data_IF_808865602366
#
_entry.id   IF_808865602366
#
_cell.length_a   1.000
_cell.length_b   1.000
_cell.length_c   1.000
_cell.angle_alpha   90.00
_cell.angle_beta   90.00
_cell.angle_gamma   90.00
#
_symmetry.space_group_name_H-M   'P 1'
#
loop_
_entity.id
_entity.type
_entity.pdbx_description
1 polymer ?
#
# COMPACT_ATOMS: atom_id res chain seq x y z
N UNK A 1 30.72 25.69 -5.11
CA UNK A 1 31.79 25.58 -4.11
C UNK A 1 31.32 24.19 -3.12
N UNK A 2 32.03 23.38 -3.59
CA UNK A 2 31.76 22.30 -1.90
C UNK A 2 32.37 22.69 -1.04
N UNK A 3 32.37 23.65 0.20
CA UNK A 3 32.79 23.95 1.58
C UNK A 3 32.07 22.80 2.82
N UNK A 4 32.91 21.95 2.65
CA UNK A 4 32.11 21.13 3.58
C UNK A 4 31.36 22.11 5.11
N UNK A 5 30.02 21.91 5.61
CA UNK A 5 29.25 22.85 6.10
C UNK A 5 30.13 23.02 7.24
N UNK A 6 30.90 22.25 7.89
CA UNK A 6 31.46 22.79 9.39
C UNK A 6 33.41 22.71 9.36
N UNK A 7 33.23 23.28 8.06
CA UNK A 7 34.76 23.67 7.96
C UNK A 7 34.83 25.34 8.11
N UNK A 8 35.97 25.38 9.26
CA UNK A 8 36.63 26.83 10.04
C UNK A 8 37.32 27.28 8.78
N UNK A 9 37.11 26.96 7.60
CA UNK A 9 37.71 27.88 6.87
C UNK A 9 37.37 27.53 5.34
N UNK A 10 37.11 28.73 4.83
CA UNK A 10 37.31 28.43 3.29
C UNK A 10 37.98 28.16 2.21
N UNK A 11 38.00 27.72 1.23
CA UNK A 11 39.36 27.94 0.28
C UNK A 11 40.19 29.22 0.34
N UNK A 12 39.02 30.50 -0.06
CA UNK A 12 39.74 31.61 0.22
C UNK A 12 40.59 32.04 1.57
N UNK A 13 39.64 31.57 2.55
CA UNK A 13 40.54 31.53 3.89
C UNK A 13 41.67 30.62 4.30
N UNK A 14 41.73 29.62 3.51
CA UNK A 14 43.00 28.84 3.65
C UNK A 14 44.13 29.42 2.52
N UNK A 15 43.71 30.15 1.57
CA UNK A 15 44.85 30.86 0.67
C UNK A 15 45.27 32.49 1.22
N UNK A 16 44.40 32.76 1.92
CA UNK A 16 45.10 33.91 2.97
C UNK A 16 45.68 33.71 3.88
N UNK A 17 45.69 32.85 4.70
CA UNK A 17 46.49 31.82 5.79
C UNK A 17 47.78 31.83 5.06
N UNK A 18 47.93 31.19 4.41
CA UNK A 18 49.11 30.59 3.02
C UNK A 18 49.87 31.82 2.60
N UNK A 19 49.26 32.88 2.07
CA UNK A 19 50.05 33.95 1.40
C UNK A 19 50.88 34.98 2.55
N UNK A 20 49.81 34.73 3.47
CA UNK A 20 50.50 35.51 4.91
C UNK A 20 51.54 34.97 5.58
N UNK A 21 51.45 34.29 5.60
CA UNK A 21 52.99 33.02 6.31
C UNK A 21 54.29 33.36 4.77
N UNK A 22 53.90 33.15 3.75
CA UNK A 22 54.69 33.09 2.51
C UNK A 22 55.11 34.51 1.95
N UNK A 23 54.86 35.13 2.17
CA UNK A 23 55.08 36.89 2.58
C UNK A 23 55.67 37.54 3.66
N UNK A 24 55.81 36.37 4.81
CA UNK A 24 56.11 37.00 5.41
C UNK A 24 55.98 38.18 6.46
N UNK A 25 54.29 37.84 6.46
CA UNK A 25 53.48 39.26 7.14
C UNK A 25 53.36 38.49 8.59
N UNK A 26 52.75 37.35 8.76
CA UNK A 26 53.03 36.60 10.08
C UNK A 26 53.64 35.32 10.08
N UNK A 27 53.53 34.58 11.16
CA UNK A 27 54.52 33.46 11.48
C UNK A 27 53.27 32.61 11.42
N UNK A 28 54.06 31.45 11.28
CA UNK A 28 52.88 30.36 11.00
C UNK A 28 52.30 30.36 12.18
N UNK A 29 52.22 30.52 13.22
CA UNK A 29 51.82 30.39 14.53
C UNK A 29 50.68 31.16 14.85
N UNK A 30 51.10 32.56 14.40
CA UNK A 30 50.49 33.62 14.77
C UNK A 30 48.97 33.91 13.43
N UNK A 31 49.47 33.09 12.17
CA UNK A 31 48.54 33.05 11.45
C UNK A 31 47.33 31.80 11.33
N UNK A 32 48.04 30.95 11.91
CA UNK A 32 47.33 29.93 12.77
C UNK A 32 46.42 30.38 13.88
N UNK A 33 46.74 30.99 14.73
CA UNK A 33 45.92 31.08 15.75
C UNK A 33 44.53 32.39 15.41
N UNK A 34 45.25 33.75 14.06
CA UNK A 34 44.50 34.44 13.41
C UNK A 34 43.49 33.62 12.77
N UNK A 35 43.60 32.51 12.13
CA UNK A 35 42.73 31.62 11.90
C UNK A 35 42.03 30.79 12.19
N UNK A 36 41.88 30.47 14.02
CA UNK A 36 41.36 29.92 14.74
C UNK A 36 41.64 28.07 14.36
N UNK A 37 42.37 28.12 13.62
CA UNK A 37 42.88 26.53 13.68
C UNK A 37 44.40 26.42 14.19
N UNK A 38 44.53 24.74 14.32
CA UNK A 38 45.70 24.22 14.98
C UNK A 38 47.11 24.75 14.20
N UNK A 39 48.43 25.05 14.99
CA UNK A 39 49.38 25.03 14.11
C UNK A 39 50.06 24.10 12.94
N UNK A 40 49.79 22.54 13.22
CA UNK A 40 49.60 21.55 12.34
C UNK A 40 48.78 21.50 11.17
N UNK A 41 47.69 22.46 11.59
CA UNK A 41 46.79 22.68 10.14
C UNK A 41 47.61 23.74 9.32
N UNK A 42 47.92 24.96 9.74
CA UNK A 42 48.77 25.98 9.35
C UNK A 42 50.17 25.39 8.38
N UNK A 43 51.09 24.36 8.84
CA UNK A 43 51.85 23.62 8.07
C UNK A 43 51.51 22.70 7.61
N UNK A 44 49.94 22.45 7.37
CA UNK A 44 49.38 21.17 6.34
C UNK A 44 48.88 21.47 5.28
N UNK A 45 48.35 23.32 5.93
CA UNK A 45 47.70 23.75 3.98
C UNK A 45 49.01 23.99 3.41
N UNK A 46 50.29 25.03 4.37
CA UNK A 46 51.43 25.31 3.36
C UNK A 46 52.18 24.44 2.69
N UNK A 47 52.21 22.98 3.09
CA UNK A 47 52.64 21.92 2.52
C UNK A 47 52.02 21.61 1.17
N UNK A 48 50.88 22.00 1.25
CA UNK A 48 49.65 21.31 0.29
C UNK A 48 49.79 22.28 -0.67
N UNK A 49 50.12 23.76 -0.42
CA UNK A 49 49.97 24.78 -1.36
C UNK A 49 51.81 24.75 -2.30
N UNK A 50 52.73 24.38 -1.63
CA UNK A 50 54.06 24.50 -2.00
C UNK A 50 53.59 23.53 -3.56
N UNK A 51 53.45 22.04 -3.30
CA UNK A 51 53.29 21.13 -3.91
C UNK A 51 51.96 21.27 -4.97
N UNK A 52 50.78 21.18 -4.54
CA UNK A 52 50.00 22.18 -5.81
C UNK A 52 49.22 23.14 -5.76
N UNK A 53 49.69 23.95 -5.27
CA UNK A 53 49.68 25.41 -5.44
C UNK A 53 48.00 25.76 -4.77
N UNK A 54 47.15 26.88 -5.41
CA UNK A 54 45.94 27.00 -5.02
C UNK A 54 44.43 25.61 -4.63
N UNK A 55 44.89 24.88 -5.90
CA UNK A 55 44.16 23.72 -6.06
C UNK A 55 44.43 22.38 -4.70
N UNK A 56 45.27 22.67 -3.93
CA UNK A 56 45.83 21.84 -3.02
C UNK A 56 45.27 22.61 -2.25
N UNK A 57 44.50 23.48 -1.67
CA UNK A 57 43.78 23.99 -0.60
C UNK A 57 42.20 23.46 -0.91
N UNK A 58 41.76 22.85 -1.73
CA UNK A 58 40.70 22.43 -2.16
C UNK A 58 40.13 21.00 -0.70
N UNK A 59 39.16 20.62 -0.57
CA UNK A 59 38.65 19.64 0.08
C UNK A 59 39.10 18.63 -0.70
N UNK A 60 39.63 17.76 0.00
CA UNK A 60 39.68 16.24 -0.37
C UNK A 60 38.65 15.38 0.02
N UNK A 61 38.14 14.65 -0.69
CA UNK A 61 37.21 13.59 -0.47
C UNK A 61 37.81 12.44 0.80
N UNK A 62 37.03 12.19 1.58
CA UNK A 62 37.35 11.29 2.68
C UNK A 62 37.12 9.60 2.25
N UNK A 63 36.73 9.64 1.42
CA UNK A 63 36.33 8.47 0.84
C UNK A 63 37.82 7.26 0.72
N UNK A 64 38.19 6.32 1.68
CA UNK A 64 39.22 5.53 0.97
C UNK A 64 39.61 5.39 -0.32
N UNK A 65 40.15 5.53 -0.48
CA UNK A 65 41.06 5.02 -1.73
C UNK A 65 41.10 3.39 -2.10
N UNK A 66 41.14 2.52 -1.34
CA UNK A 66 40.87 1.38 -1.33
C UNK A 66 39.56 0.82 -0.39
N UNK A 67 38.63 0.56 -1.31
CA UNK A 67 37.26 0.11 -0.39
C UNK A 67 37.54 -1.76 -0.07
N UNK A 68 37.55 -2.02 0.71
CA UNK A 68 37.88 -3.28 1.15
C UNK A 68 36.37 -3.68 1.19
N UNK A 69 36.29 -5.45 0.77
CA UNK A 69 34.97 -6.12 0.35
C UNK A 69 34.07 -5.73 -0.88
N UNK A 70 34.65 -5.00 -1.64
CA UNK A 70 33.72 -4.99 -3.36
C UNK A 70 33.66 -6.32 -3.55
N UNK A 71 32.37 -6.90 -4.54
CA UNK A 71 32.64 -8.23 -5.06
C UNK A 71 33.10 -8.08 -6.74
N UNK A 72 34.07 -8.41 -6.79
CA UNK A 72 34.53 -8.93 -8.43
C UNK A 72 33.48 -9.09 -9.18
N UNK A 73 34.12 -8.80 -10.14
CA UNK A 73 33.58 -9.32 -11.60
C UNK A 73 32.34 -10.47 -11.39
N UNK A 74 32.90 -11.45 -11.30
CA UNK A 74 32.97 -12.83 -11.41
C UNK A 74 32.48 -13.10 -10.13
N UNK A 75 32.14 -12.74 -9.08
CA UNK A 75 31.28 -12.69 -8.01
C UNK A 75 30.10 -12.16 -8.19
N UNK A 76 29.96 -10.70 -8.68
CA UNK A 76 28.71 -10.15 -8.82
C UNK A 76 27.63 -10.25 -10.12
N UNK A 77 28.43 -11.25 -10.64
CA UNK A 77 27.77 -12.32 -12.21
C UNK A 77 27.24 -13.61 -11.45
N UNK A 78 27.75 -14.37 -10.58
CA UNK A 78 27.40 -15.28 -9.67
C UNK A 78 26.47 -15.05 -8.86
N UNK A 79 26.49 -13.91 -8.29
CA UNK A 79 24.92 -13.24 -7.23
C UNK A 79 24.19 -13.60 -8.09
N UNK A 80 24.07 -12.35 -9.88
CA UNK A 80 23.14 -12.28 -10.24
C UNK A 80 22.28 -13.45 -10.65
N UNK A 81 23.43 -14.43 -11.28
CA UNK A 81 22.77 -15.67 -11.66
C UNK A 81 22.18 -16.29 -10.71
N UNK A 82 22.65 -16.91 -9.72
CA UNK A 82 22.29 -17.23 -8.43
C UNK A 82 20.43 -16.70 -7.92
N UNK A 83 20.74 -15.97 -8.03
CA UNK A 83 19.47 -14.60 -7.45
C UNK A 83 18.01 -15.11 -8.38
N UNK A 84 18.70 -14.84 -9.63
CA UNK A 84 17.80 -15.39 -10.94
C UNK A 84 16.80 -16.60 -10.83
N UNK A 85 17.93 -17.78 -10.32
CA UNK A 85 17.93 -18.98 -9.88
C UNK A 85 17.18 -18.91 -8.63
N UNK A 86 16.26 -18.12 -8.00
CA UNK A 86 15.59 -18.12 -6.19
C UNK A 86 16.36 -18.90 -5.09
N UNK A 87 17.71 -18.55 -5.74
CA UNK A 87 18.47 -19.61 -4.47
C UNK A 87 18.53 -18.26 -3.43
N UNK A 88 18.35 -18.31 -1.94
CA UNK A 88 18.62 -17.48 -0.47
C UNK A 88 19.54 -16.45 -0.29
N UNK A 89 19.25 -15.45 0.09
CA UNK A 89 21.10 -15.10 -0.12
C UNK A 89 21.87 -15.61 0.84
N UNK A 90 21.79 -16.57 1.68
CA UNK A 90 22.39 -17.34 2.71
C UNK A 90 23.65 -18.01 2.14
N UNK A 91 22.48 -19.17 1.25
CA UNK A 91 23.21 -19.75 0.01
C UNK A 91 24.34 -19.06 -1.04
N UNK A 92 23.61 -17.89 -1.48
CA UNK A 92 24.52 -16.84 -2.00
C UNK A 92 25.89 -16.45 -1.74
N UNK A 93 25.23 -16.23 -0.36
CA UNK A 93 26.55 -15.35 0.31
C UNK A 93 27.68 -16.65 0.49
N UNK A 94 27.07 -17.65 0.89
CA UNK A 94 27.93 -19.22 1.36
C UNK A 94 29.53 -19.42 0.12
N UNK A 95 27.98 -19.29 -1.20
CA UNK A 95 28.71 -19.97 -2.69
C UNK A 95 29.89 -18.63 -3.18
N UNK A 96 29.90 -17.69 -3.21
CA UNK A 96 30.22 -16.28 -3.66
C UNK A 96 31.35 -16.12 -2.24
N UNK A 97 31.41 -16.42 -0.97
CA UNK A 97 32.02 -16.29 -0.14
C UNK A 97 32.54 -14.66 0.28
N UNK A 98 30.93 -14.32 0.34
CA UNK A 98 30.93 -12.98 1.23
C UNK A 98 29.59 -13.04 2.32
N UNK A 99 30.22 -11.70 2.55
CA UNK A 99 28.78 -11.14 4.15
C UNK A 99 27.29 -10.98 3.52
N UNK A 100 26.41 -11.55 3.85
CA UNK A 100 25.08 -11.72 3.43
C UNK A 100 24.64 -10.30 3.48
N UNK A 101 25.47 -8.96 4.21
CA UNK A 101 25.26 -7.96 3.92
C UNK A 101 25.34 -7.49 2.52
N UNK A 102 26.66 -7.97 2.22
CA UNK A 102 27.44 -7.34 0.86
C UNK A 102 26.40 -7.76 -0.01
N UNK A 103 25.85 -9.48 -0.04
CA UNK A 103 24.88 -9.89 -0.91
C UNK A 103 23.25 -9.03 -1.10
N UNK A 104 22.90 -8.81 0.16
CA UNK A 104 21.91 -8.26 0.13
C UNK A 104 22.16 -6.69 -0.30
N UNK A 105 22.72 -5.78 -0.25
CA UNK A 105 23.14 -4.93 -0.77
C UNK A 105 23.52 -4.53 -2.48
N UNK A 106 23.54 -5.58 -2.69
CA UNK A 106 23.97 -5.81 -4.29
C UNK A 106 22.83 -6.17 -4.70
N UNK A 107 22.35 -7.33 -4.51
CA UNK A 107 20.89 -7.72 -4.41
C UNK A 107 20.12 -6.57 -4.76
N UNK A 108 20.11 -5.79 -3.97
CA UNK A 108 18.99 -4.71 -3.47
C UNK A 108 19.59 -3.75 -5.16
N UNK A 109 20.51 -3.01 -5.22
CA UNK A 109 21.26 -2.28 -6.34
C UNK A 109 20.61 -2.83 -8.14
N UNK A 110 20.72 -4.23 -7.84
CA UNK A 110 19.57 -4.97 -8.97
C UNK A 110 18.52 -4.94 -9.00
N UNK A 111 17.87 -4.14 -8.16
CA UNK A 111 16.43 -4.31 -8.20
C UNK A 111 16.04 -5.44 -7.71
N UNK A 112 16.60 -6.63 -7.73
CA UNK A 112 16.21 -8.36 -7.80
C UNK A 112 16.07 -8.70 -5.96
N UNK A 113 15.82 -8.04 -5.17
CA UNK A 113 15.60 -7.89 -3.79
C UNK A 113 14.08 -8.76 -3.44
N UNK A 114 13.11 -9.17 -4.42
CA UNK A 114 11.89 -8.97 -4.19
C UNK A 114 11.95 -10.39 -5.50
N UNK A 115 11.28 -11.38 -5.20
CA UNK A 115 11.36 -12.50 -5.65
C UNK A 115 10.02 -12.24 -6.91
N UNK A 116 9.56 -11.49 -6.65
CA UNK A 116 8.12 -10.89 -7.82
C UNK A 116 8.53 -10.43 -8.83
N UNK A 117 10.02 -9.64 -8.78
CA UNK A 117 10.60 -9.15 -9.63
C UNK A 117 11.13 -9.88 -11.25
N UNK A 118 11.32 -11.17 -10.77
CA UNK A 118 11.89 -12.42 -11.66
C UNK A 118 10.77 -13.03 -12.47
N UNK A 119 9.36 -12.62 -12.21
CA UNK A 119 7.88 -13.22 -12.67
C UNK A 119 6.96 -12.14 -12.59
N UNK A 120 7.05 -10.86 -13.02
CA UNK A 120 6.26 -9.72 -13.06
C UNK A 120 4.45 -10.61 -13.35
N UNK A 121 3.79 -10.76 -12.60
CA UNK A 121 2.47 -10.53 -12.54
C UNK A 121 1.84 -9.82 -14.69
N UNK A 122 1.46 -10.15 -15.03
CA UNK A 122 0.97 -9.56 -16.35
C UNK A 122 -0.26 -8.83 -15.44
N UNK A 123 0.20 -7.20 -16.03
CA UNK A 123 -0.81 -6.00 -15.57
C UNK A 123 -2.29 -6.64 -15.46
N UNK A 124 -3.09 -6.18 -14.17
CA UNK A 124 -4.39 -6.40 -14.01
C UNK A 124 -5.15 -5.63 -15.43
N UNK A 125 -5.57 -6.65 -16.35
CA UNK A 125 -6.67 -5.63 -17.20
C UNK A 125 -7.59 -5.12 -16.55
N UNK A 126 -7.85 -4.08 -16.07
CA UNK A 126 -9.18 -3.49 -15.48
C UNK A 126 -10.07 -2.80 -16.57
N UNK A 127 -11.54 -3.80 -16.48
CA UNK A 127 -12.33 -2.99 -17.09
C UNK A 127 -13.13 -2.65 -16.55
N UNK A 128 -14.49 -1.35 -16.65
CA UNK A 128 -15.34 -0.86 -16.19
C UNK A 128 -16.39 -0.51 -17.21
N UNK A 129 -17.36 -1.48 -17.17
CA UNK A 129 -18.95 -0.81 -17.82
C UNK A 129 -19.11 0.58 -17.81
N UNK A 130 -19.75 0.86 -18.70
CA UNK A 130 -19.99 2.62 -19.34
C UNK A 130 -21.00 3.10 -18.40
N UNK A 131 -22.14 1.99 -18.36
CA UNK A 131 -23.24 2.07 -17.18
C UNK A 131 -23.50 1.63 -15.87
N UNK A 132 -24.35 2.37 -15.23
CA UNK A 132 -24.62 1.73 -13.98
C UNK A 132 -25.45 0.54 -13.98
N UNK A 133 -25.72 -0.04 -13.52
CA UNK A 133 -26.44 -1.44 -13.33
C UNK A 133 -25.83 -2.45 -14.10
N UNK A 134 -25.07 -2.17 -15.20
CA UNK A 134 -24.66 -3.02 -16.06
C UNK A 134 -23.98 -4.64 -15.83
N UNK A 135 -23.13 -3.87 -14.84
CA UNK A 135 -22.64 -4.91 -14.03
C UNK A 135 -22.76 -4.83 -12.15
N UNK A 136 -22.82 -5.61 -11.58
CA UNK A 136 -23.15 -5.60 -10.12
C UNK A 136 -22.10 -6.60 -9.55
N UNK A 137 -21.26 -6.59 -9.03
CA UNK A 137 -20.47 -7.51 -8.38
C UNK A 137 -21.18 -7.90 -6.94
N UNK A 138 -21.62 -9.34 -7.05
CA UNK A 138 -22.22 -9.94 -5.38
C UNK A 138 -20.89 -10.85 -4.52
N UNK A 139 -21.38 -10.43 -3.05
CA UNK A 139 -20.11 -11.35 -2.86
C UNK A 139 -20.37 -11.85 -1.28
N UNK A 140 -20.07 -12.36 -0.12
CA UNK A 140 -20.24 -12.46 0.90
C UNK A 140 -19.17 -12.72 1.98
N UNK A 141 -19.32 -11.70 2.92
CA UNK A 141 -18.25 -12.18 3.83
C UNK A 141 -18.44 -12.46 4.77
N UNK A 142 -18.12 -13.59 5.92
CA UNK A 142 -18.44 -14.18 6.78
C UNK A 142 -17.73 -13.40 8.10
N UNK A 143 -18.53 -13.26 8.89
CA UNK A 143 -17.96 -12.20 10.13
C UNK A 143 -18.35 -13.37 11.83
N UNK A 144 -16.90 -12.96 12.68
CA UNK A 144 -17.56 -13.57 13.80
C UNK A 144 -18.11 -12.53 14.40
N UNK A 145 -19.24 -13.49 15.00
CA UNK A 145 -19.98 -12.44 15.99
C UNK A 145 -19.74 -12.80 17.28
N UNK A 146 -19.63 -12.14 18.26
CA UNK A 146 -19.31 -11.95 19.50
C UNK A 146 -20.38 -11.21 20.68
N UNK A 147 -20.19 -11.73 21.94
CA UNK A 147 -21.56 -11.11 22.63
C UNK A 147 -21.28 -10.01 23.58
N UNK A 148 -19.37 -10.24 23.53
CA UNK A 148 -18.14 -9.15 24.33
C UNK A 148 -17.23 -9.14 23.85
N UNK A 149 -16.60 -8.10 24.23
CA UNK A 149 -14.92 -7.86 24.16
C UNK A 149 -14.09 -9.07 23.57
N UNK A 150 -13.64 -9.58 22.57
CA UNK A 150 -12.65 -10.63 23.16
C UNK A 150 -10.97 -10.32 23.51
N UNK A 151 -10.28 -10.92 24.29
CA UNK A 151 -9.22 -10.58 24.72
C UNK A 151 -8.13 -9.67 24.01
N UNK A 152 -8.21 -9.96 22.75
CA UNK A 152 -7.27 -8.75 21.91
C UNK A 152 -7.40 -7.61 21.85
N UNK A 153 -8.97 -7.39 22.48
CA UNK A 153 -9.26 -5.69 22.88
C UNK A 153 -9.69 -5.42 24.55
N UNK A 154 -9.81 -6.41 25.31
CA UNK A 154 -10.10 -6.29 27.07
C UNK A 154 -8.11 -6.48 27.58
N UNK A 155 -7.76 -7.41 26.84
CA UNK A 155 -5.95 -7.50 27.12
C UNK A 155 -6.32 -8.21 28.30
N UNK A 156 -7.44 -9.22 28.58
CA UNK A 156 -7.45 -10.10 29.39
C UNK A 156 -8.13 -11.55 28.36
N UNK A 157 -6.88 -12.67 28.82
CA UNK A 157 -6.89 -13.55 27.96
C UNK A 157 -8.40 -14.79 28.59
N UNK A 158 -8.31 -14.41 29.77
CA UNK A 158 -9.99 -15.07 30.16
C UNK A 158 -11.26 -15.09 29.42
N UNK A 159 -11.94 -14.09 29.05
CA UNK A 159 -12.72 -13.83 28.25
C UNK A 159 -12.46 -13.69 26.98
N UNK A 160 -12.84 -15.10 26.16
CA UNK A 160 -13.39 -15.70 25.06
C UNK A 160 -14.81 -15.51 24.66
N UNK A 161 -14.66 -15.24 23.46
CA UNK A 161 -16.58 -15.54 23.10
C UNK A 161 -16.24 -16.67 22.17
N UNK A 162 -16.86 -17.37 23.36
CA UNK A 162 -17.16 -18.96 22.54
C UNK A 162 -18.59 -18.75 22.51
N UNK A 163 -18.36 -20.21 21.07
CA UNK A 163 -19.81 -20.36 20.56
C UNK A 163 -20.86 -18.94 20.18
N UNK A 164 -20.77 -17.87 19.96
CA UNK A 164 -21.40 -17.11 19.62
C UNK A 164 -21.74 -16.86 17.52
N UNK A 165 -20.84 -18.39 17.29
CA UNK A 165 -21.24 -18.46 15.89
C UNK A 165 -20.67 -17.40 14.37
N UNK A 166 -21.52 -17.21 13.59
CA UNK A 166 -21.05 -16.18 12.90
C UNK A 166 -22.24 -15.91 11.92
N UNK A 167 -21.85 -14.47 11.47
CA UNK A 167 -22.91 -13.66 10.77
C UNK A 167 -22.47 -13.28 9.47
N UNK A 168 -22.80 -13.37 8.23
CA UNK A 168 -22.77 -13.23 7.03
C UNK A 168 -23.24 -11.82 6.76
N UNK A 169 -22.34 -11.04 5.91
CA UNK A 169 -22.47 -9.99 5.39
C UNK A 169 -22.61 -10.05 3.58
N UNK A 170 -24.00 -10.25 3.19
CA UNK A 170 -23.68 -9.91 2.07
C UNK A 170 -23.70 -8.83 1.46
N UNK A 171 -22.87 -8.53 0.17
CA UNK A 171 -22.19 -7.37 -0.55
C UNK A 171 -22.55 -7.06 -1.87
N UNK A 172 -22.94 -6.17 -2.06
CA UNK A 172 -23.11 -6.16 -4.11
C UNK A 172 -22.28 -4.82 -3.71
N UNK A 173 -21.64 -4.53 -5.11
CA UNK A 173 -20.99 -3.30 -5.29
C UNK A 173 -21.24 -3.33 -7.31
N UNK A 174 -21.77 -1.93 -7.37
CA UNK A 174 -21.81 -1.46 -9.01
C UNK A 174 -20.56 -1.78 -9.41
N UNK A 175 -20.39 -2.27 -10.84
CA UNK A 175 -19.13 -2.07 -11.63
C UNK A 175 -18.88 -0.53 -12.29
N UNK A 176 -19.84 0.61 -12.31
CA UNK A 176 -19.15 1.25 -12.56
C UNK A 176 -19.20 2.84 -11.69
N UNK A 177 -20.63 2.62 -10.63
CA UNK A 177 -21.00 3.68 -10.53
C UNK A 177 -19.98 3.47 -8.88
N UNK A 178 -19.54 2.38 -8.85
CA UNK A 178 -18.83 1.81 -7.22
C UNK A 178 -20.01 1.88 -6.11
N UNK A 179 -21.62 2.34 -6.46
CA UNK A 179 -22.11 2.16 -5.49
C UNK A 179 -22.32 1.11 -4.53
N UNK A 180 -22.30 1.04 -3.47
CA UNK A 180 -22.93 -0.38 -2.88
C UNK A 180 -23.80 -0.65 -2.30
N UNK A 181 -24.00 -1.92 -2.01
CA UNK A 181 -24.95 -1.88 -1.04
C UNK A 181 -24.98 -3.36 -0.12
N UNK A 182 -25.66 -3.87 1.18
CA UNK A 182 -25.22 -5.02 2.26
C UNK A 182 -26.70 -5.12 3.14
N UNK A 183 -26.20 -6.51 3.21
CA UNK A 183 -27.58 -6.68 4.41
C UNK A 183 -26.68 -7.93 5.26
N UNK A 184 -26.87 -7.99 6.49
CA UNK A 184 -26.14 -8.99 7.65
C UNK A 184 -27.48 -9.75 7.90
N UNK A 185 -27.01 -11.35 7.69
CA UNK A 185 -27.59 -12.26 7.52
C UNK A 185 -27.24 -13.26 8.34
N UNK A 186 -27.88 -13.86 9.38
CA UNK A 186 -27.67 -15.54 10.13
C UNK A 186 -26.84 -16.81 8.92
N UNK A 187 -27.13 -16.72 7.56
CA UNK A 187 -26.44 -17.87 7.08
C UNK A 187 -26.14 -16.97 5.45
N UNK A 188 -25.57 -17.64 5.27
CA UNK A 188 -24.76 -18.09 3.52
C UNK A 188 -26.08 -18.64 2.67
N UNK A 189 -27.18 -19.42 2.87
CA UNK A 189 -28.10 -20.41 2.41
C UNK A 189 -28.55 -19.21 0.49
N UNK A 190 -28.88 -20.55 0.05
CA UNK A 190 -29.58 -19.96 -1.21
C UNK A 190 -30.58 -19.00 -0.93
N UNK A 191 -31.44 -19.20 0.28
CA UNK A 191 -32.61 -18.69 0.50
C UNK A 191 -32.45 -17.20 0.62
N UNK A 192 -31.36 -16.69 1.96
CA UNK A 192 -30.46 -15.59 2.06
C UNK A 192 -29.85 -14.79 1.05
N UNK A 193 -29.57 -15.24 0.14
CA UNK A 193 -28.86 -14.76 -1.20
C UNK A 193 -30.38 -14.23 -2.31
N UNK A 194 -31.22 -15.05 -2.49
CA UNK A 194 -31.93 -14.65 -3.02
C UNK A 194 -32.91 -13.48 -2.73
N UNK A 195 -32.88 -13.49 -1.64
CA UNK A 195 -33.67 -12.57 -0.66
C UNK A 195 -33.04 -11.33 -0.57
N UNK A 196 -31.37 -11.37 -0.70
CA UNK A 196 -30.70 -10.04 -1.16
C UNK A 196 -30.46 -9.43 -1.89
N UNK A 197 -30.64 -10.13 -3.22
CA UNK A 197 -30.77 -9.90 -4.70
C UNK A 197 -31.91 -9.14 -4.84
N UNK A 198 -33.54 -9.49 -4.38
CA UNK A 198 -34.88 -8.98 -4.51
C UNK A 198 -34.64 -7.63 -3.68
N UNK A 199 -33.74 -7.49 -2.50
CA UNK A 199 -34.13 -6.22 -2.01
C UNK A 199 -33.06 -5.14 -2.54
N UNK A 200 -31.65 -5.67 -3.34
CA UNK A 200 -30.89 -5.07 -3.77
C UNK A 200 -31.10 -4.29 -5.20
N UNK A 201 -32.28 -5.32 -6.02
CA UNK A 201 -33.18 -4.42 -6.99
C UNK A 201 -33.95 -3.07 -6.64
N UNK A 202 -34.92 -3.60 -5.46
CA UNK A 202 -35.34 -2.50 -4.72
C UNK A 202 -34.50 -1.20 -4.67
N UNK A 203 -33.52 -1.49 -3.83
CA UNK A 203 -32.91 -0.23 -3.49
C UNK A 203 -31.75 0.55 -4.84
N UNK A 204 -31.47 -0.46 -5.57
CA UNK A 204 -30.80 0.05 -7.01
C UNK A 204 -32.13 1.11 -7.86
N UNK A 205 -33.15 0.51 -7.73
CA UNK A 205 -34.82 1.20 -8.71
C UNK A 205 -35.09 2.47 -8.40
N UNK A 206 -34.89 2.27 -6.51
CA UNK A 206 -34.69 4.04 -6.33
C UNK A 206 -33.53 4.67 -6.58
N UNK A 207 -32.80 4.58 -6.91
CA UNK A 207 -31.61 5.24 -7.19
C UNK A 207 -31.25 5.47 -8.48
N UNK A 208 -32.52 5.14 -9.47
CA UNK A 208 -32.77 4.93 -10.87
C UNK A 208 -31.86 3.68 -11.86
N UNK A 209 -31.32 3.08 -10.85
CA UNK A 209 -30.21 1.80 -11.78
C UNK A 209 -31.11 0.62 -11.81
N UNK A 210 -31.09 0.38 -13.25
CA UNK A 210 -31.46 -1.30 -13.39
C UNK A 210 -30.44 -2.23 -13.63
N UNK A 211 -30.97 -3.14 -12.95
CA UNK A 211 -29.61 -4.35 -12.79
C UNK A 211 -29.38 -5.18 -14.12
N UNK A 212 -28.65 -5.32 -15.25
CA UNK A 212 -29.07 -6.10 -16.00
C UNK A 212 -28.26 -7.83 -15.69
N UNK A 213 -27.45 -7.33 -14.77
CA UNK A 213 -26.26 -8.35 -14.80
C UNK A 213 -25.41 -8.66 -13.59
N UNK A 214 -25.73 -9.69 -12.60
CA UNK A 214 -24.85 -9.82 -11.56
C UNK A 214 -23.52 -11.22 -11.92
N UNK A 215 -22.57 -10.69 -11.17
CA UNK A 215 -21.64 -11.35 -11.35
C UNK A 215 -20.97 -11.95 -9.58
N UNK A 216 -20.77 -13.36 -9.60
CA UNK A 216 -20.81 -13.87 -8.46
C UNK A 216 -19.38 -14.31 -8.70
N UNK A 217 -18.96 -14.95 -7.50
CA UNK A 217 -17.95 -16.31 -7.42
C UNK A 217 -18.83 -17.62 -7.62
N UNK A 218 -18.63 -18.79 -7.27
CA UNK A 218 -18.67 -19.75 -7.39
C UNK A 218 -19.32 -20.66 -6.35
N UNK A 219 -19.61 -19.92 -5.29
CA UNK A 219 -20.20 -20.18 -3.89
C UNK A 219 -21.41 -21.31 -3.91
N UNK A 220 -21.95 -21.84 -2.91
CA UNK A 220 -22.93 -22.82 -3.25
C UNK A 220 -24.62 -22.06 -3.69
N UNK A 221 -24.53 -21.59 -2.35
CA UNK A 221 -25.78 -20.23 -2.40
C UNK A 221 -26.02 -19.95 -4.39
N UNK A 222 -24.77 -19.08 -4.24
CA UNK A 222 -25.43 -18.72 -5.96
C UNK A 222 -25.28 -19.77 -6.94
N UNK A 223 -24.87 -20.93 -7.20
CA UNK A 223 -24.87 -22.10 -7.79
C UNK A 223 -26.27 -22.47 -7.78
N UNK A 224 -27.46 -22.27 -6.79
CA UNK A 224 -27.87 -23.36 -6.29
C UNK A 224 -29.44 -22.74 -7.28
N UNK A 225 -30.64 -23.48 -7.55
CA UNK A 225 -31.53 -23.52 -8.55
C UNK A 225 -32.10 -22.35 -8.10
N UNK A 226 -32.52 -22.47 -6.76
CA UNK A 226 -32.99 -21.10 -6.04
C UNK A 226 -32.50 -19.64 -6.15
N UNK A 227 -31.41 -19.46 -6.02
CA UNK A 227 -31.14 -18.14 -7.01
C UNK A 227 -31.16 -17.66 -8.53
N UNK A 228 -30.62 -18.79 -9.37
CA UNK A 228 -30.87 -18.67 -10.62
C UNK A 228 -32.50 -18.95 -10.76
N UNK A 229 -33.35 -18.93 -10.22
CA UNK A 229 -34.78 -18.54 -10.46
C UNK A 229 -35.51 -17.66 -9.81
N UNK A 230 -34.63 -16.79 -8.70
CA UNK A 230 -34.69 -15.49 -8.26
C UNK A 230 -33.84 -14.66 -9.79
N UNK A 231 -32.91 -14.88 -9.98
CA UNK A 231 -32.61 -13.98 -11.34
C UNK A 231 -33.42 -13.90 -12.27
N UNK A 232 -33.97 -15.06 -12.92
CA UNK A 232 -34.65 -15.04 -14.58
C UNK A 232 -35.85 -14.53 -14.12
N UNK A 233 -36.69 -14.21 -12.42
CA UNK A 233 -38.12 -13.51 -12.22
C UNK A 233 -37.72 -11.92 -12.63
N UNK A 234 -36.52 -11.67 -12.46
CA UNK A 234 -36.35 -10.46 -12.11
C UNK A 234 -35.25 -9.90 -13.47
N UNK A 235 -35.46 -10.70 -14.46
CA UNK A 235 -35.02 -10.28 -15.72
C UNK A 235 -33.24 -9.77 -15.86
N UNK A 236 -32.59 -10.17 -14.32
CA UNK A 236 -31.16 -10.51 -14.28
C UNK A 236 -30.14 -11.69 -15.13
N UNK A 237 -29.49 -11.30 -15.84
CA UNK A 237 -28.20 -12.11 -16.08
C UNK A 237 -27.23 -12.61 -15.23
N UNK A 238 -27.17 -13.48 -14.77
CA UNK A 238 -26.15 -14.14 -13.74
C UNK A 238 -25.19 -14.44 -14.67
N UNK A 239 -24.11 -14.08 -14.22
CA UNK A 239 -22.61 -14.59 -14.79
C UNK A 239 -21.52 -14.75 -12.84
N UNK A 240 -21.03 -16.09 -13.27
CA UNK A 240 -20.01 -16.02 -12.31
C UNK A 240 -18.29 -16.28 -12.89
N UNK A 241 -17.77 -16.29 -12.19
CA UNK A 241 -16.13 -16.28 -11.89
C UNK A 241 -15.45 -17.59 -12.59
N UNK A 242 -14.65 -16.77 -13.58
CA UNK A 242 -13.99 -18.58 -14.15
C UNK A 242 -13.12 -19.04 -13.06
N UNK A 243 -13.12 -20.43 -12.95
CA UNK A 243 -12.35 -21.24 -12.54
C UNK A 243 -10.83 -20.50 -12.24
N UNK A 244 -9.98 -20.70 -10.98
CA UNK A 244 -8.97 -20.02 -11.19
C UNK A 244 -8.70 -18.68 -12.01
N UNK A 245 -9.81 -17.58 -11.56
CA UNK A 245 -10.01 -16.32 -12.09
C UNK A 245 -10.62 -15.94 -11.33
N UNK A 246 -10.26 -15.38 -10.07
CA UNK A 246 -11.01 -15.04 -8.91
C UNK A 246 -10.73 -13.33 -9.07
N UNK A 247 -9.82 -12.82 -9.83
CA UNK A 247 -9.19 -11.01 -10.19
C UNK A 247 -10.93 -10.67 -11.00
N UNK A 248 -11.59 -11.21 -11.57
CA UNK A 248 -12.91 -10.90 -11.70
C UNK A 248 -13.70 -10.21 -10.91
N UNK A 249 -13.88 -11.10 -10.23
CA UNK A 249 -14.61 -10.20 -8.67
C UNK A 249 -14.18 -9.34 -7.74
N UNK A 250 -12.43 -8.67 -8.19
CA UNK A 250 -11.55 -7.96 -7.72
C UNK A 250 -12.59 -6.45 -6.95
N UNK A 251 -13.73 -6.40 -7.30
CA UNK A 251 -14.47 -4.74 -6.68
C UNK A 251 -15.27 -5.05 -5.69
N UNK A 252 -15.88 -6.29 -5.66
CA UNK A 252 -16.78 -6.78 -4.51
C UNK A 252 -15.34 -7.38 -3.33
N UNK A 253 -14.19 -8.08 -3.52
CA UNK A 253 -13.14 -8.13 -3.05
C UNK A 253 -12.57 -7.00 -1.98
N UNK A 254 -12.37 -5.73 -3.06
CA UNK A 254 -11.81 -4.48 -2.22
C UNK A 254 -13.09 -3.99 -1.48
N UNK A 255 -14.04 -3.79 -2.16
CA UNK A 255 -15.36 -3.26 -0.91
C UNK A 255 -15.31 -4.01 0.34
N UNK A 256 -15.19 -5.74 0.24
CA UNK A 256 -14.70 -6.16 1.30
C UNK A 256 -13.67 -5.82 2.21
N UNK A 257 -12.76 -5.49 1.41
CA UNK A 257 -11.57 -5.05 2.00
C UNK A 257 -12.04 -3.94 2.94
N UNK A 258 -12.37 -2.54 2.09
CA UNK A 258 -12.63 -1.45 2.35
C UNK A 258 -13.45 -1.44 3.76
N UNK A 259 -14.76 -2.45 3.59
CA UNK A 259 -15.95 -2.67 4.71
C UNK A 259 -15.17 -2.88 5.89
N UNK A 260 -14.33 -4.22 5.82
CA UNK A 260 -13.40 -4.68 7.48
C UNK A 260 -12.52 -3.55 7.90
N UNK A 261 -12.16 -2.80 7.22
CA UNK A 261 -10.90 -2.00 7.78
C UNK A 261 -11.79 -0.37 8.20
N UNK A 262 -13.00 -0.08 7.98
CA UNK A 262 -13.76 1.00 7.95
C UNK A 262 -14.56 0.67 8.76
N UNK A 263 -15.40 0.02 8.71
CA UNK A 263 -16.61 -0.61 10.02
C UNK A 263 -16.28 -1.88 10.48
N UNK A 264 -15.86 -3.08 10.20
CA UNK A 264 -16.17 -3.99 11.56
C UNK A 264 -14.99 -4.26 12.04
N UNK A 265 -14.19 -3.86 11.69
CA UNK A 265 -12.59 -3.77 12.54
C UNK A 265 -11.88 -2.36 13.06
N UNK A 266 -12.79 -1.22 12.54
CA UNK A 266 -12.22 0.69 12.99
C UNK A 266 -12.12 0.62 14.26
N UNK A 267 -12.88 0.37 14.87
CA UNK A 267 -13.13 0.17 16.20
C UNK A 267 -13.16 -0.71 17.05
N UNK A 268 -13.14 -1.26 18.53
CA UNK A 268 -13.23 -2.18 19.61
C UNK A 268 -15.67 -1.78 19.54
N UNK A 269 -15.90 -2.76 19.30
CA UNK A 269 -17.37 -2.76 19.37
C UNK A 269 -17.46 -3.66 20.87
N UNK A 270 -18.51 -3.02 22.00
CA UNK A 270 -19.04 -4.14 22.74
C UNK A 270 -19.78 -5.16 22.58
N UNK A 271 -20.11 -5.38 21.12
CA UNK A 271 -20.87 -6.65 20.81
C UNK A 271 -21.37 -6.37 19.34
N UNK A 272 -21.41 -7.62 18.90
CA UNK A 272 -22.23 -8.05 17.15
C UNK A 272 -23.19 -7.18 16.69
N UNK A 273 -24.42 -6.78 17.74
CA UNK A 273 -25.23 -5.89 17.47
C UNK A 273 -24.84 -4.49 17.57
N UNK A 274 -24.26 -3.93 18.10
CA UNK A 274 -23.71 -2.58 18.05
C UNK A 274 -22.60 -2.62 16.95
N UNK A 275 -21.88 -3.57 16.42
CA UNK A 275 -21.52 -3.52 15.24
C UNK A 275 -22.49 -3.72 13.98
N UNK A 276 -23.72 -4.14 14.00
CA UNK A 276 -24.71 -4.25 12.86
C UNK A 276 -25.06 -2.91 12.95
N UNK A 277 -25.45 -2.20 13.94
CA UNK A 277 -26.14 -1.03 13.89
C UNK A 277 -25.53 -0.08 13.38
N UNK A 278 -23.97 -0.11 13.32
CA UNK A 278 -23.14 0.99 12.89
C UNK A 278 -22.70 0.96 11.08
N UNK A 279 -23.59 -0.48 10.73
CA UNK A 279 -23.66 -0.96 9.57
C UNK A 279 -24.10 0.50 7.90
N UNK A 280 -25.29 0.61 8.64
CA UNK A 280 -26.51 1.49 7.75
C UNK A 280 -25.45 3.27 7.78
N UNK A 281 -25.47 3.08 8.59
CA UNK A 281 -24.45 4.58 8.80
C UNK A 281 -23.43 5.05 8.23
N UNK A 282 -22.21 3.61 8.11
CA UNK A 282 -20.89 3.38 7.27
C UNK A 282 -21.37 3.13 5.91
N UNK A 283 -22.48 2.72 5.08
CA UNK A 283 -22.71 2.32 4.42
C UNK A 283 -23.29 3.63 3.72
N UNK A 284 -23.76 4.56 4.55
CA UNK A 284 -24.27 5.63 3.50
C UNK A 284 -23.16 6.67 3.55
N UNK A 285 -22.52 6.86 4.80
CA UNK A 285 -21.46 7.45 4.18
C UNK A 285 -20.43 6.75 3.06
N UNK A 286 -20.37 5.71 2.73
CA UNK A 286 -19.78 5.07 1.56
C UNK A 286 -19.94 5.57 0.83
N UNK A 287 -21.20 5.54 0.13
CA UNK A 287 -22.16 5.83 -0.80
C UNK A 287 -21.79 7.58 -1.24
N UNK A 288 -22.21 8.23 -0.60
CA UNK A 288 -22.61 9.41 -0.52
C UNK A 288 -21.03 10.55 0.04
N UNK A 289 -20.63 10.24 0.73
CA UNK A 289 -19.68 11.11 1.29
C UNK A 289 -17.90 10.39 1.17
N UNK A 290 -17.81 9.23 0.82
CA UNK A 290 -16.45 8.59 1.23
C UNK A 290 -15.91 9.50 -0.26
N UNK A 291 -14.69 10.05 -0.31
CA UNK A 291 -13.86 10.05 -1.65
C UNK A 291 -13.47 8.55 -2.02
N UNK A 292 -13.41 8.38 -3.22
CA UNK A 292 -13.34 7.17 -3.86
C UNK A 292 -11.87 7.19 -4.86
N UNK A 293 -10.45 6.85 -4.76
CA UNK A 293 -9.59 7.27 -5.59
C UNK A 293 -9.61 6.88 -7.11
N UNK A 294 -11.07 5.77 -7.36
CA UNK A 294 -11.10 5.36 -8.85
C UNK A 294 -12.05 6.11 -9.34
N UNK A 295 -12.65 7.41 -8.47
CA UNK A 295 -13.81 7.90 -8.93
C UNK A 295 -13.13 9.41 -9.11
N UNK A 296 -12.15 9.79 -9.31
CA UNK A 296 -11.17 11.50 -8.96
C UNK A 296 -11.64 11.97 -7.90
N UNK A 297 -11.41 10.82 -6.66
CA UNK A 297 -11.92 11.02 -5.04
C UNK A 297 -13.68 11.94 -4.84
N UNK A 298 -14.27 11.63 -6.01
CA UNK A 298 -15.91 11.48 -6.00
C UNK A 298 -16.29 10.70 -5.08
N UNK A 299 -17.11 10.74 -4.40
CA UNK A 299 -18.45 9.75 -3.65
C UNK A 299 -18.55 8.75 -4.89
N UNK A 300 -19.07 7.90 -4.90
CA UNK A 300 -19.74 6.78 -5.56
C UNK A 300 -21.09 7.45 -6.53
N UNK A 301 -22.23 7.94 -5.41
CA UNK A 301 -23.24 8.68 -5.99
C UNK A 301 -23.39 9.58 -7.12
N UNK A 302 -21.85 9.90 -7.38
CA UNK A 302 -21.75 11.44 -8.21
C UNK A 302 -21.76 11.15 -9.46
N UNK A 303 -21.28 9.60 -9.18
CA UNK A 303 -21.70 8.57 -11.09
C UNK A 303 -23.28 8.52 -11.27
N UNK A 304 -23.90 8.81 -10.33
CA UNK A 304 -25.50 8.60 -10.66
C UNK A 304 -26.34 9.94 -11.22
N UNK A 305 -25.55 11.01 -11.02
CA UNK A 305 -26.01 12.81 -11.06
C UNK A 305 -26.70 12.93 -9.90
N UNK A 306 -26.40 12.40 -8.69
CA UNK A 306 -27.41 12.70 -7.60
C UNK A 306 -26.02 13.27 -6.27
N UNK A 307 -26.89 14.44 -5.43
CA UNK A 307 -25.82 15.06 -4.82
C UNK A 307 -26.51 14.88 -3.66
N UNK A 308 -25.87 15.66 -2.21
CA UNK A 308 -26.68 15.30 -1.07
C UNK A 308 -28.26 16.16 -0.89
N UNK A 309 -27.96 17.27 -1.80
CA UNK A 309 -29.40 17.49 -2.39
C UNK A 309 -30.85 16.66 -2.18
N UNK A 310 -30.36 15.88 -2.95
CA UNK A 310 -31.18 14.65 -3.37
C UNK A 310 -31.74 13.67 -2.69
N UNK A 311 -31.21 13.87 -1.19
CA UNK A 311 -31.14 12.87 -0.17
C UNK A 311 -33.21 12.74 0.54
N UNK A 312 -33.09 14.46 0.40
CA UNK A 312 -34.92 14.47 1.59
C UNK A 312 -35.51 13.69 0.20
N UNK A 313 -35.60 13.61 -0.92
CA UNK A 313 -36.15 12.81 -2.12
C UNK A 313 -36.34 11.81 -1.89
N UNK A 314 -35.05 10.86 -2.04
CA UNK A 314 -34.54 9.38 -1.53
C UNK A 314 -35.59 8.91 -0.53
N UNK A 315 -35.75 9.83 0.57
CA UNK A 315 -36.37 9.10 1.96
C UNK A 315 -37.90 9.57 2.28
N UNK A 316 -38.27 10.47 1.02
CA UNK A 316 -39.68 10.51 1.22
C UNK A 316 -40.64 9.21 0.16
#
# INVERSE_FOLDING_TARGET
>A
MNVHKNARLTVLGRERLVKQVLERVLTPAAAAAAAGVSLRTAYKLLARYKKEGVTGLCDRGSRPKRVRCALSAKQRELVERLRRDRRSYREIAQRVKASLSTVARYVRRLGLHRLEVLDPKPPAQRYEHERPGELVHLDIKRLVRFRDPGHRVTADRTKQSRGAGWQFLHVAIDDHARVAYGELYRDERALSAARFLARLVGYYRRLGITIARVLTDNGAAYRSKRFRRACQRLGIKHSRTRFYRPQTNGKAERFIQTTLREWAYARSYANDRERAMAWLPWLHRYNWHRPHASLNYQPPIRRLGLSLNNLSALHS
#
